data_IF_939727946609
#
_entry.id   IF_939727946609
#
_cell.length_a   1.000
_cell.length_b   1.000
_cell.length_c   1.000
_cell.angle_alpha   90.00
_cell.angle_beta   90.00
_cell.angle_gamma   90.00
#
_symmetry.space_group_name_H-M   'P 1'
#
loop_
_entity.id
_entity.type
_entity.pdbx_description
1 polymer ?
#
# COMPACT_ATOMS: atom_id res chain seq x y z
N UNK A 1 12.63 0.12 5.93
CA UNK A 1 11.58 0.02 5.61
C UNK A 1 12.89 -1.60 4.91
N UNK A 2 11.69 -2.81 4.12
CA UNK A 2 11.95 -3.54 3.55
C UNK A 2 11.67 -3.79 1.89
N UNK A 3 12.41 -4.75 1.25
CA UNK A 3 12.57 -4.92 -0.18
C UNK A 3 11.11 -5.93 -0.49
N UNK A 4 10.70 -5.70 -1.55
CA UNK A 4 9.62 -6.84 -1.71
C UNK A 4 8.97 -6.93 -0.23
N UNK A 5 8.60 -6.38 0.55
CA UNK A 5 7.29 -6.73 1.97
C UNK A 5 6.41 -5.43 1.11
N UNK A 6 4.99 -5.63 1.87
CA UNK A 6 4.15 -5.31 1.50
C UNK A 6 3.11 -5.92 2.68
N UNK A 7 2.06 -4.59 3.02
CA UNK A 7 1.09 -4.82 4.32
C UNK A 7 -0.15 -4.42 3.77
N UNK A 8 -1.13 -5.32 4.03
CA UNK A 8 -2.31 -5.06 3.87
C UNK A 8 -2.70 -5.65 4.84
N UNK A 9 -2.98 -4.46 5.84
CA UNK A 9 -3.22 -4.50 7.40
C UNK A 9 -3.66 -3.19 7.68
N UNK A 10 -4.57 -3.33 8.80
CA UNK A 10 -5.31 -1.94 9.89
C UNK A 10 -6.63 -1.50 9.03
N UNK A 11 -7.23 -3.12 8.81
CA UNK A 11 -8.77 -2.14 8.02
C UNK A 11 -9.90 -2.45 9.39
N UNK A 12 -9.71 -3.01 10.46
CA UNK A 12 -10.24 -2.48 11.58
C UNK A 12 -11.56 -3.74 11.26
N UNK A 13 -12.68 -3.64 12.07
CA UNK A 13 -13.79 -4.31 12.42
C UNK A 13 -14.59 -4.67 10.57
N UNK A 14 -13.62 -3.32 9.57
CA UNK A 14 -14.53 -3.71 8.37
C UNK A 14 -13.96 -4.28 7.46
N UNK A 15 -12.65 -4.86 7.78
CA UNK A 15 -11.96 -6.11 6.87
C UNK A 15 -12.34 -7.20 6.04
N UNK A 16 -13.53 -7.58 6.82
CA UNK A 16 -14.28 -8.65 5.36
C UNK A 16 -14.75 -7.61 4.47
N UNK A 17 -15.73 -6.39 5.08
CA UNK A 17 -15.93 -5.71 3.72
C UNK A 17 -15.00 -4.76 2.45
N UNK A 18 -14.11 -4.61 3.37
CA UNK A 18 -13.00 -4.44 1.98
C UNK A 18 -12.06 -5.58 1.66
N UNK A 19 -12.12 -6.63 1.91
CA UNK A 19 -11.52 -6.99 1.59
C UNK A 19 -11.02 -7.42 -0.09
N UNK A 20 -11.69 -7.87 -0.88
CA UNK A 20 -12.13 -7.82 -2.13
C UNK A 20 -10.95 -6.36 -2.45
N UNK A 21 -11.42 -5.36 -2.15
CA UNK A 21 -11.14 -4.23 -2.52
C UNK A 21 -9.47 -3.65 -2.19
N UNK A 22 -9.29 -4.49 -0.80
CA UNK A 22 -7.52 -4.36 -0.78
C UNK A 22 -7.02 -5.07 -1.12
N UNK A 23 -7.03 -6.48 -1.50
CA UNK A 23 -6.72 -7.06 -2.54
C UNK A 23 -6.48 -7.36 -3.24
N UNK A 24 -6.99 -6.40 -4.36
CA UNK A 24 -6.92 -6.03 -6.01
C UNK A 24 -5.63 -4.71 -5.98
N UNK A 25 -5.95 -4.19 -4.72
CA UNK A 25 -4.98 -2.93 -4.80
C UNK A 25 -3.56 -3.47 -4.44
N UNK A 26 -3.55 -4.22 -3.51
CA UNK A 26 -2.26 -5.32 -3.40
C UNK A 26 -1.70 -5.78 -4.75
N UNK A 27 -2.55 -6.72 -5.18
CA UNK A 27 -2.11 -7.53 -6.26
C UNK A 27 -1.58 -6.57 -7.79
N UNK A 28 -2.14 -5.57 -7.38
CA UNK A 28 -1.49 -4.30 -8.71
C UNK A 28 -0.44 -4.09 -8.40
N UNK A 29 -0.25 -3.62 -7.15
CA UNK A 29 1.56 -3.00 -6.36
C UNK A 29 2.05 -4.29 -6.63
N UNK A 30 1.84 -5.13 -6.19
CA UNK A 30 3.01 -6.73 -6.30
C UNK A 30 3.28 -6.94 -7.89
N UNK A 31 2.63 -6.92 -8.44
CA UNK A 31 2.48 -7.00 -10.20
C UNK A 31 3.37 -5.67 -11.09
N UNK A 32 3.52 -4.56 -10.41
CA UNK A 32 4.12 -3.45 -10.97
C UNK A 32 3.03 -2.93 -11.49
N UNK A 33 1.88 -3.14 -11.55
CA UNK A 33 0.54 -2.34 -12.05
C UNK A 33 0.35 -1.25 -11.26
N UNK A 34 -0.47 -0.08 -11.93
CA UNK A 34 -0.67 1.55 -11.56
C UNK A 34 -2.22 0.58 -10.31
N UNK A 35 -2.79 0.61 -9.20
CA UNK A 35 -3.97 0.39 -8.58
C UNK A 35 -4.95 0.84 -9.45
N UNK A 36 -6.19 1.19 -9.45
CA UNK A 36 -7.49 1.64 -9.72
C UNK A 36 -7.70 2.15 -8.82
N UNK A 37 -7.92 2.18 -7.69
CA UNK A 37 -7.88 2.63 -5.99
C UNK A 37 -7.09 3.70 -5.81
N UNK A 38 -7.37 4.40 -5.23
CA UNK A 38 -6.06 5.94 -5.06
C UNK A 38 -5.56 5.42 -3.57
N UNK A 39 -4.79 5.72 -3.56
CA UNK A 39 -3.66 5.12 -2.33
C UNK A 39 -3.27 6.18 -0.95
N UNK A 40 -4.19 7.48 -1.03
CA UNK A 40 -3.72 8.47 -0.60
C UNK A 40 -3.92 8.08 0.61
N UNK A 41 -3.08 8.69 1.77
CA UNK A 41 -3.25 8.05 3.21
C UNK A 41 -3.50 6.73 3.43
N UNK A 42 -3.29 5.92 2.60
CA UNK A 42 -2.58 4.39 3.21
C UNK A 42 -1.55 3.86 3.46
N UNK A 43 -0.41 4.93 3.12
CA UNK A 43 0.83 4.46 3.14
C UNK A 43 1.11 4.95 4.94
N UNK A 44 2.51 4.24 5.89
CA UNK A 44 2.66 5.02 6.87
C UNK A 44 3.45 6.03 7.25
N UNK A 45 4.00 6.87 6.68
CA UNK A 45 3.90 8.57 6.41
C UNK A 45 2.97 8.90 7.22
N UNK A 46 1.63 8.35 6.68
CA UNK A 46 0.83 9.17 7.88
C UNK A 46 0.52 9.10 9.39
N UNK A 47 2.11 8.24 10.17
CA UNK A 47 2.03 7.81 10.93
C UNK A 47 3.27 8.84 11.87
N UNK A 48 4.04 9.85 10.49
CA UNK A 48 4.83 10.43 11.21
C UNK A 48 6.10 10.15 9.91
N UNK A 49 6.95 11.67 9.99
CA UNK A 49 8.26 11.36 9.49
C UNK A 49 9.56 10.46 9.64
N UNK A 50 9.28 10.19 10.20
CA UNK A 50 10.47 8.78 10.61
C UNK A 50 10.46 7.77 9.37
N UNK A 51 9.90 7.34 8.33
CA UNK A 51 9.31 6.00 7.83
C UNK A 51 10.35 7.04 5.76
N UNK A 52 11.28 6.31 5.74
CA UNK A 52 11.88 6.17 4.50
C UNK A 52 11.05 6.31 2.90
N UNK A 53 10.50 7.16 1.72
CA UNK A 53 10.19 6.60 1.02
C UNK A 53 10.80 5.45 0.32
N UNK A 54 9.76 4.21 -0.33
CA UNK A 54 10.43 3.42 -1.18
C UNK A 54 10.15 3.63 -2.30
N UNK A 55 11.28 3.56 -3.39
CA UNK A 55 10.94 3.54 -4.78
C UNK A 55 10.28 2.03 -4.98
N UNK A 56 9.26 1.82 -5.87
CA UNK A 56 9.13 0.49 -5.97
C UNK A 56 9.35 0.69 -7.58
N UNK A 57 9.53 -0.90 -8.01
CA UNK A 57 9.83 -1.23 -9.60
C UNK A 57 8.13 -0.35 -10.31
N UNK A 58 8.40 0.46 -11.38
CA UNK A 58 7.13 0.85 -12.21
C UNK A 58 7.32 2.40 -12.09
N UNK A 59 7.54 2.83 -11.37
CA UNK A 59 7.36 4.65 -10.94
C UNK A 59 6.66 5.28 -10.07
N UNK A 60 6.03 3.77 -9.35
CA UNK A 60 5.15 4.37 -7.97
C UNK A 60 5.95 4.88 -7.04
N UNK A 61 6.16 6.06 -6.74
CA UNK A 61 6.76 6.25 -5.51
C UNK A 61 5.96 5.83 -4.14
N UNK A 62 6.01 4.84 -3.24
CA UNK A 62 5.51 4.89 -2.13
C UNK A 62 6.44 5.53 -1.01
N UNK A 63 5.52 6.31 -0.33
CA UNK A 63 5.97 6.72 0.89
C UNK A 63 5.92 5.45 1.95
N UNK A 64 7.29 5.40 2.63
CA UNK A 64 6.84 4.28 3.62
C UNK A 64 5.90 4.34 4.72
#
# INVERSE_FOLDING_TARGET
PYRNLFLNTGHGTLGWTMACGSGRVLADMVSGRQPEIGLEGLFMDRYGSGNKPVQMPGGIVVTA
#
